data_IF_474361471725
#
_entry.id   IF_474361471725
#
_cell.length_a   1.000
_cell.length_b   1.000
_cell.length_c   1.000
_cell.angle_alpha   90.00
_cell.angle_beta   90.00
_cell.angle_gamma   90.00
#
_symmetry.space_group_name_H-M   'P 1'
#
loop_
_entity.id
_entity.type
_entity.pdbx_description
1 polymer ?
#
# COMPACT_ATOMS: atom_id res chain seq x y z
N UNK A 1 18.54 0.64 1.15
CA UNK A 1 17.39 -0.82 0.83
C UNK A 1 17.56 0.15 -0.87
N UNK A 2 16.56 -0.27 -1.77
CA UNK A 2 16.39 -0.72 -3.36
C UNK A 2 15.39 -1.00 -4.03
N UNK A 3 14.89 -0.77 -4.99
CA UNK A 3 13.53 -1.56 -5.70
C UNK A 3 14.38 -2.14 -6.56
N UNK A 4 13.69 -3.11 -7.24
CA UNK A 4 13.92 -3.80 -8.40
C UNK A 4 12.93 -4.00 -8.98
N UNK A 5 11.94 -3.26 -9.74
CA UNK A 5 10.69 -2.96 -10.36
C UNK A 5 11.13 -4.28 -11.52
N UNK A 6 11.45 -4.58 -12.13
CA UNK A 6 11.96 -5.63 -13.06
C UNK A 6 11.88 -6.86 -12.63
N UNK A 7 12.11 -7.28 -11.77
CA UNK A 7 11.89 -8.05 -10.92
C UNK A 7 10.72 -8.39 -9.63
N UNK A 8 10.14 -7.44 -10.02
CA UNK A 8 8.79 -6.79 -8.62
C UNK A 8 8.72 -6.84 -7.43
N UNK A 9 10.43 -6.47 -6.65
CA UNK A 9 10.55 -6.53 -5.20
C UNK A 9 10.91 -5.31 -5.13
N UNK A 10 10.92 -4.90 -4.32
CA UNK A 10 11.76 -3.84 -3.50
C UNK A 10 12.55 -4.37 -1.73
N UNK A 11 13.17 -3.75 -1.09
CA UNK A 11 14.22 -4.31 0.01
C UNK A 11 14.38 -3.51 0.90
N UNK A 12 14.37 -3.00 1.69
CA UNK A 12 15.20 -1.51 2.92
C UNK A 12 15.56 -2.83 4.61
N UNK A 13 16.86 -2.25 4.97
CA UNK A 13 16.76 -2.78 6.42
C UNK A 13 15.78 -2.26 7.19
N UNK A 14 15.61 -3.05 7.88
CA UNK A 14 14.42 -3.55 9.28
C UNK A 14 14.96 -3.13 10.71
N UNK A 15 15.36 -2.43 11.41
CA UNK A 15 16.10 -2.27 12.91
C UNK A 15 17.93 -2.86 12.19
N UNK A 16 18.28 -3.44 13.17
CA UNK A 16 19.68 -3.49 13.02
C UNK A 16 19.87 -5.33 12.10
N UNK A 17 19.52 -5.98 12.09
CA UNK A 17 19.30 -7.53 11.75
C UNK A 17 18.72 -7.74 10.82
N UNK A 18 17.61 -7.29 10.40
CA UNK A 18 16.61 -7.73 9.15
C UNK A 18 16.38 -6.97 8.21
N UNK A 19 16.41 -7.26 6.55
CA UNK A 19 16.06 -6.82 5.63
C UNK A 19 14.29 -7.26 5.29
N UNK A 20 13.89 -5.96 5.44
CA UNK A 20 12.22 -6.19 4.74
C UNK A 20 12.75 -6.50 3.39
N UNK A 21 11.89 -7.34 2.21
CA UNK A 21 11.82 -7.64 1.07
C UNK A 21 10.36 -7.98 1.13
N UNK A 22 9.80 -7.10 -0.07
CA UNK A 22 8.26 -6.71 -0.38
C UNK A 22 8.46 -6.57 -1.86
N UNK A 23 6.88 -7.02 -2.22
CA UNK A 23 6.93 -6.86 -3.61
C UNK A 23 4.77 -7.23 -3.77
N UNK A 24 4.45 -6.83 -4.92
CA UNK A 24 2.83 -7.19 -5.23
C UNK A 24 2.87 -8.19 -5.42
N UNK A 25 1.84 -8.82 -4.69
CA UNK A 25 1.19 -10.28 -4.72
C UNK A 25 0.18 -10.25 -5.71
N UNK A 26 -0.36 -11.41 -6.74
CA UNK A 26 -1.16 -11.63 -7.30
C UNK A 26 -2.47 -11.20 -7.80
N UNK A 27 -2.39 -10.37 -8.64
CA UNK A 27 -3.75 -9.69 -9.03
C UNK A 27 -5.65 -10.50 -8.96
N UNK A 28 -5.80 -9.81 -8.50
CA UNK A 28 -7.13 -10.35 -8.33
C UNK A 28 -8.35 -9.47 -7.51
N UNK A 29 -9.48 -10.21 -7.68
CA UNK A 29 -10.41 -9.55 -5.92
C UNK A 29 -10.04 -10.52 -5.22
N UNK A 30 -9.96 -10.07 -3.81
CA UNK A 30 -9.77 -10.98 -2.60
C UNK A 30 -10.56 -10.87 -1.95
N UNK A 31 -11.18 -11.85 -1.15
CA UNK A 31 -12.48 -11.68 0.29
C UNK A 31 -11.40 -11.15 1.31
N UNK A 32 -11.60 -9.53 1.99
CA UNK A 32 -10.70 -9.30 2.85
C UNK A 32 -10.26 -9.68 4.47
N UNK A 33 -11.86 -10.65 4.24
CA UNK A 33 -12.25 -11.82 5.74
C UNK A 33 -11.83 -12.77 5.42
N UNK A 34 -11.52 -13.82 4.39
CA UNK A 34 -10.51 -14.82 3.66
C UNK A 34 -9.65 -14.76 2.87
N UNK A 35 -8.33 -14.37 3.33
CA UNK A 35 -7.25 -14.86 2.70
C UNK A 35 -6.05 -15.06 3.61
N UNK A 36 -4.78 -15.92 2.71
CA UNK A 36 -3.86 -16.08 3.66
C UNK A 36 -3.32 -14.75 3.74
N UNK A 37 -2.74 -15.01 5.38
CA UNK A 37 -2.16 -13.51 5.70
C UNK A 37 -0.21 -13.75 6.27
N UNK A 38 -0.12 -14.74 5.75
CA UNK A 38 1.33 -15.39 5.73
C UNK A 38 1.79 -15.81 3.85
N UNK A 39 3.08 -15.17 3.33
CA UNK A 39 3.63 -15.51 2.20
C UNK A 39 3.52 -17.03 1.96
N UNK A 40 3.31 -17.61 0.97
CA UNK A 40 3.49 -18.73 0.66
C UNK A 40 5.00 -18.98 0.20
N UNK A 41 5.85 -20.64 0.03
CA UNK A 41 7.11 -20.82 -0.24
C UNK A 41 7.20 -20.53 -1.40
N UNK A 42 6.32 -20.77 -2.61
CA UNK A 42 6.70 -20.06 -3.29
C UNK A 42 7.07 -18.08 -3.96
N UNK A 43 6.31 -17.82 -3.22
CA UNK A 43 6.73 -16.34 -3.03
C UNK A 43 7.96 -15.61 -2.14
N UNK A 44 8.12 -16.42 -1.25
CA UNK A 44 9.42 -16.62 -0.43
C UNK A 44 10.31 -16.43 -1.43
N UNK A 45 10.36 -17.93 -2.43
CA UNK A 45 11.48 -18.36 -2.76
C UNK A 45 11.73 -17.82 -4.25
N UNK A 46 10.36 -16.74 -4.73
CA UNK A 46 10.64 -15.92 -5.75
C UNK A 46 11.55 -14.24 -5.39
N UNK A 47 10.76 -13.86 -4.17
CA UNK A 47 11.68 -13.04 -3.59
C UNK A 47 13.47 -13.25 -3.10
N UNK A 48 13.30 -14.23 -2.72
CA UNK A 48 14.82 -14.70 -2.06
C UNK A 48 15.77 -14.70 -3.17
N UNK A 49 15.12 -15.31 -4.67
CA UNK A 49 15.83 -15.72 -5.84
C UNK A 49 16.51 -14.05 -6.42
N UNK A 50 15.14 -13.28 -6.40
CA UNK A 50 15.31 -11.87 -6.79
C UNK A 50 16.36 -11.27 -5.92
N UNK A 51 16.52 -11.39 -4.69
CA UNK A 51 17.17 -10.79 -3.92
C UNK A 51 18.31 -11.12 -4.09
N UNK A 52 19.07 -11.81 -4.13
CA UNK A 52 20.34 -12.92 -3.85
C UNK A 52 20.93 -12.03 -5.39
N UNK A 53 20.13 -12.10 -6.85
CA UNK A 53 20.83 -11.70 -7.72
C UNK A 53 21.17 -10.24 -7.75
N UNK A 54 20.53 -9.34 -6.96
CA UNK A 54 21.04 -8.15 -6.68
C UNK A 54 21.75 -8.17 -5.50
N UNK A 55 22.05 -8.70 -4.58
CA UNK A 55 22.79 -8.50 -3.04
C UNK A 55 23.19 -9.79 -2.73
N UNK A 56 24.37 -10.23 -3.17
CA UNK A 56 24.81 -11.85 -3.54
C UNK A 56 25.12 -12.10 -1.78
N UNK A 57 25.21 -11.07 -1.06
CA UNK A 57 25.53 -11.75 0.47
C UNK A 57 24.29 -12.02 1.22
N UNK A 58 23.10 -11.65 0.23
CA UNK A 58 21.42 -11.85 1.52
C UNK A 58 21.64 -13.37 1.09
N UNK A 59 22.84 -14.34 0.31
CA UNK A 59 22.87 -15.87 -0.02
C UNK A 59 22.52 -16.43 1.33
N UNK A 60 23.44 -15.89 2.45
CA UNK A 60 23.25 -16.86 3.86
C UNK A 60 22.71 -16.20 4.77
N UNK A 61 21.33 -15.25 4.77
CA UNK A 61 20.24 -15.12 5.33
C UNK A 61 19.65 -16.14 5.61
N UNK A 62 18.53 -16.04 6.80
CA UNK A 62 17.70 -17.17 6.87
C UNK A 62 16.17 -16.25 6.48
N UNK A 63 15.20 -16.71 6.06
CA UNK A 63 13.69 -16.61 5.93
C UNK A 63 13.40 -16.17 7.85
N UNK A 64 12.97 -15.42 8.21
CA UNK A 64 12.73 -15.17 9.80
C UNK A 64 11.12 -15.09 9.82
N UNK A 65 10.47 -14.18 8.74
CA UNK A 65 9.13 -14.02 8.90
C UNK A 65 8.27 -13.29 7.86
N UNK A 66 7.06 -13.59 7.84
CA UNK A 66 6.65 -12.43 7.03
C UNK A 66 4.91 -12.52 7.28
N UNK A 67 4.66 -11.40 6.19
CA UNK A 67 2.70 -11.09 5.88
C UNK A 67 2.76 -11.21 4.55
N UNK A 68 1.44 -11.02 4.43
CA UNK A 68 0.48 -10.42 3.46
C UNK A 68 -0.25 -9.60 4.21
N UNK A 69 -0.75 -8.79 3.12
CA UNK A 69 -1.77 -7.68 3.17
C UNK A 69 -2.54 -7.03 1.41
N UNK A 70 -4.10 -7.27 2.10
CA UNK A 70 -5.25 -7.12 0.56
C UNK A 70 -5.26 -5.59 0.73
N UNK A 71 -4.77 -5.22 -0.58
CA UNK A 71 -4.87 -3.46 -0.78
C UNK A 71 -6.59 -3.06 -1.42
N UNK A 72 -6.92 -2.13 -0.65
CA UNK A 72 -7.97 -0.80 -1.33
C UNK A 72 -7.85 -0.60 -3.05
N UNK A 73 -8.01 -0.80 -3.89
CA UNK A 73 -7.89 -0.44 -5.34
C UNK A 73 -9.15 0.14 -5.99
N UNK A 74 -9.30 1.12 -6.12
CA UNK A 74 -9.94 1.72 -7.17
C UNK A 74 -9.76 1.85 -8.80
N UNK A 75 -10.51 1.43 -9.37
CA UNK A 75 -10.39 1.41 -10.99
C UNK A 75 -9.73 2.19 -11.71
N UNK A 76 -9.57 3.73 -11.62
CA UNK A 76 -8.25 4.73 -11.67
C UNK A 76 -7.36 4.56 -11.12
N UNK A 77 -6.98 4.09 -9.91
CA UNK A 77 -5.82 3.54 -9.06
C UNK A 77 -6.02 4.77 -8.27
N UNK A 78 -6.84 6.11 -7.99
CA UNK A 78 -6.63 7.27 -7.67
C UNK A 78 -7.20 7.15 -5.66
N UNK A 79 -7.19 7.51 -4.66
CA UNK A 79 -8.02 7.70 -3.84
C UNK A 79 -8.96 8.23 -3.50
N UNK A 80 -10.45 7.71 -2.57
CA UNK A 80 -11.60 8.38 -2.72
C UNK A 80 -11.14 8.97 -1.31
N UNK A 81 -11.62 10.69 -1.50
CA UNK A 81 -11.37 11.47 -0.67
C UNK A 81 -12.87 12.37 -0.30
N UNK A 82 -13.76 11.98 0.33
CA UNK A 82 -15.27 12.62 0.44
C UNK A 82 -16.03 12.82 1.25
N UNK A 83 -17.29 13.61 1.63
CA UNK A 83 -18.23 13.68 2.55
C UNK A 83 -19.03 13.25 1.73
N UNK A 84 -19.76 12.04 2.32
CA UNK A 84 -20.65 11.77 1.50
C UNK A 84 -22.04 12.21 1.07
N UNK A 85 -22.68 12.36 -0.04
CA UNK A 85 -24.27 13.11 0.58
C UNK A 85 -25.03 12.06 1.13
N UNK A 86 -26.26 12.65 1.63
CA UNK A 86 -26.90 12.58 2.45
C UNK A 86 -27.16 11.14 3.46
N UNK A 87 -25.86 11.40 4.14
CA UNK A 87 -25.78 10.82 5.81
C UNK A 87 -24.42 11.79 5.98
N UNK A 88 -25.13 13.06 7.21
CA UNK A 88 -24.62 14.07 7.84
C UNK A 88 -23.60 13.60 8.31
N UNK A 89 -21.88 14.13 8.00
CA UNK A 89 -20.90 13.75 8.83
C UNK A 89 -20.06 12.42 8.65
N UNK A 90 -20.57 11.68 7.44
CA UNK A 90 -19.87 10.54 6.99
C UNK A 90 -18.39 11.02 5.62
N UNK A 91 -17.47 11.03 6.05
CA UNK A 91 -16.67 10.62 5.81
C UNK A 91 -15.69 9.83 5.35
N UNK A 92 -15.56 9.50 4.08
CA UNK A 92 -14.76 8.63 3.65
C UNK A 92 -13.56 8.81 2.57
N UNK A 93 -12.34 7.85 3.19
CA UNK A 93 -11.27 8.19 2.34
C UNK A 93 -10.25 6.84 2.67
N UNK A 94 -10.19 6.41 2.08
CA UNK A 94 -9.64 5.22 0.92
C UNK A 94 -9.78 4.95 -0.17
N UNK A 95 -9.30 3.65 -0.81
CA UNK A 95 -8.34 3.04 -2.26
C UNK A 95 -7.49 3.76 -2.83
N UNK A 96 -6.41 3.98 -1.71
CA UNK A 96 -5.24 4.18 -2.04
C UNK A 96 -4.23 3.56 -2.75
N UNK A 97 -4.57 1.79 -3.50
CA UNK A 97 -4.51 1.68 -4.67
C UNK A 97 -2.30 1.25 -4.06
N UNK A 98 -1.83 0.76 -3.18
CA UNK A 98 -0.76 0.40 -2.57
C UNK A 98 0.41 1.81 -2.17
N UNK A 99 -0.82 3.37 -2.11
CA UNK A 99 -0.03 4.47 -2.02
C UNK A 99 -0.13 5.20 -0.66
N UNK A 100 -0.96 4.31 0.36
CA UNK A 100 -1.43 5.02 1.75
C UNK A 100 -0.24 5.21 2.19
N UNK A 101 0.91 4.62 2.56
CA UNK A 101 1.70 4.99 3.83
C UNK A 101 2.43 6.92 3.35
N UNK A 102 2.16 7.18 1.91
CA UNK A 102 3.26 7.52 1.40
C UNK A 102 2.64 8.88 1.61
N UNK A 103 1.19 8.55 1.09
CA UNK A 103 0.38 9.89 1.13
C UNK A 103 -0.24 10.36 2.24
N UNK A 104 -0.44 9.66 3.65
CA UNK A 104 -0.88 9.53 4.62
C UNK A 104 -1.19 10.79 5.46
N UNK A 105 0.81 11.29 5.69
CA UNK A 105 0.50 12.49 6.06
C UNK A 105 -0.18 13.62 5.17
N UNK A 106 -0.17 14.07 3.78
CA UNK A 106 -0.91 15.04 3.68
C UNK A 106 -2.36 15.08 3.03
N UNK A 107 -2.69 13.64 3.45
CA UNK A 107 -4.04 13.54 3.24
C UNK A 107 -4.46 13.58 4.60
N UNK A 108 -4.03 13.32 5.40
CA UNK A 108 -4.12 13.54 7.04
C UNK A 108 -5.11 14.69 7.20
N UNK A 109 -4.22 16.14 7.01
CA UNK A 109 -4.34 17.35 6.90
C UNK A 109 -5.29 17.65 5.81
N UNK A 110 -5.47 17.12 4.72
CA UNK A 110 -6.95 17.21 3.92
C UNK A 110 -7.89 16.91 4.52
N UNK A 111 -7.82 15.75 4.78
CA UNK A 111 -8.97 15.07 5.86
C UNK A 111 -9.59 16.16 6.96
N UNK A 112 -8.39 16.52 7.71
CA UNK A 112 -9.03 17.58 8.74
C UNK A 112 -9.53 18.41 8.24
N UNK A 113 -8.94 19.28 7.42
CA UNK A 113 -9.31 20.79 6.79
C UNK A 113 -11.42 20.37 5.99
N UNK A 114 -10.98 19.35 5.31
CA UNK A 114 -12.78 19.11 4.91
C UNK A 114 -13.15 18.51 6.43
N UNK A 115 -12.59 18.37 7.56
CA UNK A 115 -13.82 18.13 8.46
C UNK A 115 -14.31 18.93 9.34
N UNK A 116 -13.32 20.06 9.39
CA UNK A 116 -13.14 21.50 9.77
C UNK A 116 -13.98 22.11 9.37
N UNK A 117 -13.72 22.59 8.19
CA UNK A 117 -13.42 23.65 7.31
C UNK A 117 -14.61 23.53 5.80
N UNK A 118 -15.11 22.35 5.65
CA UNK A 118 -15.53 21.94 4.48
C UNK A 118 -14.58 21.72 3.19
N UNK A 119 -13.49 22.07 3.38
CA UNK A 119 -12.81 21.86 2.05
C UNK A 119 -11.26 22.72 2.46
N UNK A 120 -10.35 22.06 1.73
CA UNK A 120 -8.95 22.18 1.61
C UNK A 120 -8.38 23.36 0.84
N UNK A 121 -7.13 23.56 1.11
CA UNK A 121 -6.48 24.58 0.05
C UNK A 121 -4.62 24.02 0.03
N UNK A 122 -4.70 22.76 0.69
CA UNK A 122 -3.50 22.37 0.62
C UNK A 122 -3.32 21.58 -1.09
N UNK A 123 -4.37 20.63 -1.31
CA UNK A 123 -4.03 20.14 -2.83
C UNK A 123 -5.62 20.71 -3.40
N UNK A 124 -5.88 20.40 -4.59
CA UNK A 124 -6.84 19.91 -5.26
C UNK A 124 -7.54 18.72 -4.97
N UNK A 125 -8.25 18.35 -4.51
CA UNK A 125 -8.77 16.92 -4.50
C UNK A 125 -10.08 16.56 -5.41
N UNK A 126 -10.76 17.50 -6.48
CA UNK A 126 -11.88 17.31 -7.19
C UNK A 126 -11.88 16.24 -7.55
N UNK A 127 -10.48 15.65 -8.01
CA UNK A 127 -10.14 14.11 -8.93
C UNK A 127 -10.44 13.34 -7.94
N UNK A 128 -10.80 13.43 -6.42
CA UNK A 128 -10.75 12.39 -5.42
C UNK A 128 -11.57 11.89 -4.85
N UNK A 129 -13.15 12.90 -5.29
CA UNK A 129 -14.59 12.49 -4.90
C UNK A 129 -14.96 11.42 -5.71
N UNK A 130 -16.35 10.78 -4.64
CA UNK A 130 -16.76 9.62 -4.80
C UNK A 130 -17.61 9.29 -6.44
N UNK A 131 -18.12 10.75 -7.00
CA UNK A 131 -18.67 11.02 -7.70
C UNK A 131 -18.29 11.11 -9.22
N UNK A 132 -16.91 10.95 -9.35
CA UNK A 132 -16.17 10.20 -10.60
C UNK A 132 -16.03 9.16 -11.04
N UNK A 133 -17.44 8.30 -10.36
CA UNK A 133 -17.84 6.77 -10.69
C UNK A 133 -19.48 6.35 -11.06
#
# INVERSE_FOLDING_TARGET
GGSDPANGIYFRPEGKDFTLVGGSATPGKIDPDSYTQHPTEETVGRHWSALNRRVPLMSHAEFFRGYTGVYTVTPDQMPVIDLLDGIDGLFVCTGFSGRGFKLAPAVGAVVADLVFDGGTRLADISSMRIDRF
#
